data_IF_863805622924
#
_entry.id   IF_863805622924
#
_cell.length_a   1.000
_cell.length_b   1.000
_cell.length_c   1.000
_cell.angle_alpha   90.00
_cell.angle_beta   90.00
_cell.angle_gamma   90.00
#
_symmetry.space_group_name_H-M   'P 1'
#
loop_
_entity.id
_entity.type
_entity.pdbx_description
1 polymer ?
#
# COMPACT_ATOMS: atom_id res chain seq x y z
N UNK A 1 19.90 -25.89 -9.94
CA UNK A 1 19.67 -24.62 -10.64
C UNK A 1 19.33 -23.91 -9.71
N UNK A 2 18.22 -23.75 -8.72
CA UNK A 2 17.62 -23.28 -7.36
C UNK A 2 19.01 -22.64 -6.95
N UNK A 3 19.86 -23.58 -6.06
CA UNK A 3 20.90 -23.24 -5.63
C UNK A 3 21.71 -22.31 -5.70
N UNK A 4 22.09 -21.99 -7.11
CA UNK A 4 23.18 -21.35 -7.47
C UNK A 4 22.57 -19.82 -8.10
N UNK A 5 20.85 -19.61 -7.86
CA UNK A 5 20.33 -18.51 -7.57
C UNK A 5 19.71 -17.85 -6.53
N UNK A 6 19.21 -18.80 -5.37
CA UNK A 6 18.39 -18.18 -4.07
C UNK A 6 19.89 -19.03 -2.95
N UNK A 7 20.69 -19.59 -3.18
CA UNK A 7 21.66 -20.05 -2.43
C UNK A 7 21.20 -20.66 -1.13
N UNK A 8 20.23 -21.45 -0.76
CA UNK A 8 19.49 -22.60 -0.22
C UNK A 8 20.31 -22.37 1.02
N UNK A 9 21.15 -23.60 1.11
CA UNK A 9 22.67 -23.67 1.97
C UNK A 9 22.93 -22.82 2.62
N UNK A 10 23.42 -21.59 2.09
CA UNK A 10 23.97 -20.73 2.46
C UNK A 10 23.50 -19.17 3.69
N UNK A 11 22.25 -19.44 3.48
CA UNK A 11 20.89 -18.78 3.76
C UNK A 11 20.54 -20.05 5.17
N UNK A 12 20.91 -21.00 4.95
CA UNK A 12 20.27 -21.67 6.30
C UNK A 12 18.58 -22.28 6.08
N UNK A 13 18.38 -22.68 4.97
CA UNK A 13 16.81 -22.82 4.87
C UNK A 13 17.11 -23.96 3.28
N UNK A 14 16.07 -24.35 3.19
CA UNK A 14 15.43 -25.77 2.33
C UNK A 14 14.10 -25.03 1.66
N UNK A 15 14.54 -25.84 0.02
CA UNK A 15 13.12 -25.81 -0.47
C UNK A 15 11.84 -25.71 -0.34
N UNK A 16 11.23 -27.02 0.44
CA UNK A 16 10.46 -26.84 1.57
C UNK A 16 9.63 -25.96 2.03
N UNK A 17 11.33 -25.68 2.81
CA UNK A 17 10.81 -23.97 3.95
C UNK A 17 10.31 -23.00 3.21
N UNK A 18 11.14 -22.38 2.26
CA UNK A 18 10.64 -21.30 1.25
C UNK A 18 9.72 -21.54 0.48
N UNK A 19 8.78 -22.81 0.51
CA UNK A 19 7.74 -22.89 -0.49
C UNK A 19 6.77 -22.84 1.07
N UNK A 20 7.02 -23.35 1.72
CA UNK A 20 5.76 -23.14 2.85
C UNK A 20 5.55 -21.73 3.47
N UNK A 21 6.88 -20.84 3.58
CA UNK A 21 7.22 -19.18 3.40
C UNK A 21 6.27 -18.71 2.47
N UNK A 22 6.71 -18.97 0.98
CA UNK A 22 5.96 -18.22 0.31
C UNK A 22 4.59 -18.62 0.52
N UNK A 23 3.96 -19.69 0.47
CA UNK A 23 2.11 -20.38 0.53
C UNK A 23 1.53 -19.33 1.79
N UNK A 24 2.22 -19.37 3.19
CA UNK A 24 2.12 -18.68 4.14
C UNK A 24 1.94 -16.84 4.04
N UNK A 25 3.04 -16.84 3.09
CA UNK A 25 3.21 -15.05 2.67
C UNK A 25 1.82 -14.87 1.62
N UNK A 26 1.85 -15.69 0.67
CA UNK A 26 0.70 -15.37 -0.38
C UNK A 26 -0.69 -15.44 0.47
N UNK A 27 -1.03 -16.49 1.55
CA UNK A 27 -2.12 -16.33 2.15
C UNK A 27 -2.63 -14.88 3.18
N UNK A 28 -1.49 -14.68 3.57
CA UNK A 28 -1.56 -13.41 4.30
C UNK A 28 -1.78 -11.96 3.52
N UNK A 29 -1.52 -12.00 2.40
CA UNK A 29 -1.60 -10.68 1.37
C UNK A 29 -2.63 -10.93 0.06
N UNK A 30 -3.04 -12.28 0.35
CA UNK A 30 -4.09 -12.71 -0.60
C UNK A 30 -5.32 -11.68 -1.19
N UNK A 31 -5.67 -10.88 0.10
CA UNK A 31 -6.92 -10.16 0.48
C UNK A 31 -6.64 -9.20 -0.50
N UNK A 32 -5.93 -9.01 -1.13
CA UNK A 32 -5.37 -7.92 -2.03
C UNK A 32 -5.97 -8.04 -3.75
N UNK A 33 -5.83 -8.90 -3.37
CA UNK A 33 -6.82 -9.40 -5.21
C UNK A 33 -8.21 -9.04 -5.40
N UNK A 34 -8.98 -8.95 -4.10
CA UNK A 34 -10.30 -8.57 -3.92
C UNK A 34 -10.60 -7.09 -3.58
N UNK A 35 -9.19 -6.54 -2.93
CA UNK A 35 -9.47 -4.73 -2.21
C UNK A 35 -8.88 -4.30 -3.62
N UNK A 36 -7.99 -4.25 -3.96
CA UNK A 36 -7.24 -3.55 -5.22
C UNK A 36 -8.60 -3.33 -6.59
N UNK A 37 -8.92 -4.46 -7.20
CA UNK A 37 -10.03 -4.45 -8.10
C UNK A 37 -11.10 -3.49 -7.52
N UNK A 38 -11.67 -4.30 -6.53
CA UNK A 38 -12.83 -3.35 -6.02
C UNK A 38 -12.70 -1.38 -5.53
N UNK A 39 -11.15 -1.45 -5.39
CA UNK A 39 -10.84 -0.06 -5.50
C UNK A 39 -10.87 0.93 -6.40
N UNK A 40 -10.49 0.12 -7.51
CA UNK A 40 -9.79 0.35 -9.14
C UNK A 40 -11.51 0.61 -9.76
N UNK A 41 -12.07 0.23 -9.34
CA UNK A 41 -14.22 0.17 -10.20
C UNK A 41 -14.71 1.50 -9.69
N UNK A 42 -14.04 1.23 -8.27
CA UNK A 42 -14.50 2.84 -7.96
C UNK A 42 -14.33 4.02 -8.64
N UNK A 43 -13.07 4.46 -9.05
CA UNK A 43 -12.24 4.86 -10.25
C UNK A 43 -13.03 4.91 -11.39
N UNK A 44 -14.30 3.99 -11.73
CA UNK A 44 -14.39 3.92 -13.77
C UNK A 44 -13.53 2.84 -14.13
N UNK A 45 -12.60 2.44 -13.28
CA UNK A 45 -12.32 1.23 -14.52
C UNK A 45 -12.73 -0.38 -14.40
N UNK A 46 -12.31 -1.03 -15.04
CA UNK A 46 -13.08 -2.82 -15.36
C UNK A 46 -12.74 -3.33 -14.41
N UNK A 47 -13.79 -3.82 -13.74
CA UNK A 47 -13.36 -4.65 -12.62
C UNK A 47 -12.13 -5.97 -12.72
N UNK A 48 -12.94 -6.99 -13.90
CA UNK A 48 -12.49 -7.83 -14.28
C UNK A 48 -10.88 -7.79 -14.90
N UNK A 49 -10.75 -6.60 -15.21
CA UNK A 49 -9.45 -6.16 -16.14
C UNK A 49 -8.38 -5.79 -14.86
N UNK A 50 -9.37 -4.91 -13.58
CA UNK A 50 -8.31 -4.72 -12.78
C UNK A 50 -7.65 -6.21 -11.71
N UNK A 51 -8.75 -6.56 -11.90
CA UNK A 51 -8.18 -7.88 -11.39
C UNK A 51 -7.26 -8.89 -11.82
N UNK A 52 -7.51 -8.89 -13.05
CA UNK A 52 -6.25 -9.63 -13.95
C UNK A 52 -4.88 -8.79 -13.82
N UNK A 53 -4.93 -7.69 -13.93
CA UNK A 53 -3.86 -6.32 -13.55
C UNK A 53 -3.61 -6.27 -12.27
N UNK A 54 -4.08 -6.48 -11.14
CA UNK A 54 -3.79 -6.57 -9.98
C UNK A 54 -2.67 -7.72 -10.00
N UNK A 55 -3.52 -9.25 -10.07
CA UNK A 55 -2.38 -10.50 -10.11
C UNK A 55 -0.75 -10.53 -11.11
N UNK A 56 -1.47 -9.57 -12.50
CA UNK A 56 -0.07 -9.42 -13.13
C UNK A 56 0.99 -9.32 -12.45
N UNK A 57 0.66 -7.52 -11.94
CA UNK A 57 1.70 -7.10 -11.73
C UNK A 57 2.59 -7.34 -10.33
N UNK A 58 1.41 -8.02 -9.66
CA UNK A 58 1.87 -7.88 -7.87
C UNK A 58 2.69 -9.61 -8.46
N UNK A 59 2.37 -10.80 -9.52
CA UNK A 59 3.31 -11.71 -10.07
C UNK A 59 4.81 -11.34 -10.41
N UNK A 60 4.52 -10.41 -11.61
CA UNK A 60 5.89 -9.91 -12.01
C UNK A 60 7.10 -9.11 -11.10
N UNK A 61 6.19 -8.22 -10.49
CA UNK A 61 6.99 -7.88 -8.73
C UNK A 61 7.61 -8.78 -7.86
N UNK A 62 6.89 -9.72 -7.71
CA UNK A 62 7.21 -10.82 -6.59
C UNK A 62 8.06 -11.90 -7.47
N UNK A 63 8.15 -12.09 -8.70
CA UNK A 63 9.33 -12.37 -9.51
C UNK A 63 11.06 -11.66 -9.44
N UNK A 64 10.56 -10.25 -9.89
CA UNK A 64 11.88 -9.45 -10.05
C UNK A 64 11.91 -9.56 -8.88
N UNK A 65 11.74 -9.26 -7.79
CA UNK A 65 12.28 -8.97 -6.48
C UNK A 65 13.06 -10.33 -5.68
N UNK A 66 12.34 -11.47 -6.36
CA UNK A 66 13.09 -12.98 -5.63
C UNK A 66 13.79 -13.11 -6.75
N UNK A 67 14.01 -12.46 -8.06
CA UNK A 67 15.20 -13.88 -8.74
C UNK A 67 16.20 -12.60 -8.71
N UNK A 68 16.19 -11.11 -8.90
CA UNK A 68 17.11 -10.06 -8.95
C UNK A 68 17.84 -10.05 -7.63
N UNK A 69 16.92 -9.13 -6.42
CA UNK A 69 17.24 -9.00 -4.91
C UNK A 69 17.87 -10.35 -4.16
N UNK A 70 17.03 -11.14 -4.49
CA UNK A 70 16.76 -12.73 -3.55
C UNK A 70 16.66 -12.04 -2.43
N UNK A 71 15.34 -11.63 -2.03
CA UNK A 71 14.61 -11.19 -0.88
C UNK A 71 13.55 -11.50 -0.57
N UNK A 72 13.30 -12.25 0.75
CA UNK A 72 11.95 -12.43 0.88
C UNK A 72 11.30 -11.79 1.16
N UNK A 73 10.70 -10.61 0.23
CA UNK A 73 9.79 -9.67 0.61
C UNK A 73 9.07 -9.84 -0.79
N UNK A 74 7.37 -9.98 -0.63
CA UNK A 74 6.80 -9.70 -1.86
C UNK A 74 6.20 -8.75 -1.87
N UNK A 75 5.28 -8.21 -3.05
CA UNK A 75 5.21 -7.03 -3.61
C UNK A 75 3.64 -7.01 -4.28
N UNK A 76 3.23 -5.99 -3.85
CA UNK A 76 1.59 -5.96 -4.59
C UNK A 76 0.86 -4.34 -4.18
N UNK A 77 -0.18 -4.02 -4.86
CA UNK A 77 -0.21 -2.65 -5.04
C UNK A 77 -0.61 -2.39 -3.65
N UNK A 78 0.03 -1.13 -3.73
CA UNK A 78 0.16 -0.59 -2.10
C UNK A 78 -1.36 0.45 -1.27
N UNK A 79 -2.00 -0.41 -0.58
CA UNK A 79 -3.54 0.02 -0.43
C UNK A 79 -3.11 1.80 -0.14
N UNK A 80 -2.56 2.06 0.72
CA UNK A 80 -2.50 3.47 1.10
C UNK A 80 -2.76 4.20 -0.52
N UNK A 81 -2.00 3.72 -1.44
CA UNK A 81 -1.59 4.46 -2.70
C UNK A 81 -2.73 4.40 -3.51
N UNK A 82 -3.53 2.86 -3.41
CA UNK A 82 -5.09 2.98 -4.06
C UNK A 82 -5.68 3.88 -4.14
N UNK A 83 -6.04 3.88 -2.38
CA UNK A 83 -6.67 4.55 -1.94
C UNK A 83 -6.69 6.37 -2.46
N UNK A 84 -5.59 6.88 -2.70
CA UNK A 84 -5.32 8.08 -2.97
C UNK A 84 -5.65 7.78 -4.70
N UNK A 85 -5.00 7.11 -5.20
CA UNK A 85 -5.29 7.39 -6.52
C UNK A 85 -7.09 7.24 -6.46
N UNK A 86 -7.81 6.57 -6.40
CA UNK A 86 -9.06 6.04 -6.37
C UNK A 86 -10.05 7.21 -5.71
N UNK A 87 -9.48 7.58 -4.14
CA UNK A 87 -10.73 8.84 -3.86
C UNK A 87 -10.32 10.13 -3.98
N UNK A 88 -8.67 10.57 -3.83
CA UNK A 88 -8.32 11.84 -4.22
C UNK A 88 -8.19 12.14 -5.51
N UNK A 89 -7.10 11.55 -6.23
CA UNK A 89 -6.82 11.93 -7.79
C UNK A 89 -8.30 12.05 -8.86
N UNK A 90 -8.88 10.51 -8.58
CA UNK A 90 -10.32 10.45 -9.66
C UNK A 90 -11.03 10.38 -8.97
N UNK A 91 -11.72 10.75 -7.50
CA UNK A 91 -13.15 11.13 -7.25
C UNK A 91 -13.18 12.28 -6.45
N UNK A 92 -12.44 13.00 -6.18
CA UNK A 92 -12.69 14.57 -5.62
C UNK A 92 -11.59 15.73 -6.82
N UNK A 93 -10.67 15.03 -6.75
CA UNK A 93 -9.71 16.07 -8.05
C UNK A 93 -10.67 15.75 -9.38
N UNK A 94 -11.03 15.00 -9.81
CA UNK A 94 -12.14 14.48 -11.02
C UNK A 94 -10.83 14.28 -12.51
N UNK A 95 -10.01 13.99 -12.03
CA UNK A 95 -8.53 13.57 -13.06
C UNK A 95 -9.63 12.08 -13.88
N UNK A 96 -9.13 12.11 -14.92
CA UNK A 96 -9.61 10.67 -15.46
C UNK A 96 -8.66 9.66 -14.73
N UNK A 97 -8.80 7.78 -14.85
CA UNK A 97 -8.04 6.89 -13.92
C UNK A 97 -6.63 6.75 -14.86
N UNK A 98 -6.96 7.10 -16.26
CA UNK A 98 -5.96 7.20 -17.46
C UNK A 98 -4.63 8.09 -16.85
N UNK A 99 -4.90 9.21 -16.69
CA UNK A 99 -4.11 10.64 -15.62
C UNK A 99 -3.64 10.03 -14.66
N UNK A 100 -4.16 9.32 -13.64
CA UNK A 100 -4.15 8.84 -12.59
C UNK A 100 -2.69 8.12 -12.82
N UNK A 101 -3.19 6.90 -13.34
CA UNK A 101 -1.97 5.56 -14.18
C UNK A 101 -0.59 6.67 -14.80
N UNK A 102 -0.76 7.50 -15.45
CA UNK A 102 0.48 8.22 -15.89
C UNK A 102 1.06 9.11 -14.97
N UNK A 103 0.08 9.36 -13.47
CA UNK A 103 1.05 10.21 -12.58
C UNK A 103 1.49 8.95 -11.75
N UNK A 104 1.13 7.94 -11.55
CA UNK A 104 1.72 6.75 -10.80
C UNK A 104 3.28 6.06 -11.94
N UNK A 105 2.90 6.21 -13.13
CA UNK A 105 4.22 5.99 -14.07
C UNK A 105 5.28 7.20 -13.75
N UNK A 106 4.96 8.18 -13.82
CA UNK A 106 6.06 9.54 -13.46
C UNK A 106 6.99 8.99 -12.32
N UNK A 107 5.77 8.77 -11.31
CA UNK A 107 6.46 8.53 -9.15
C UNK A 107 6.96 7.70 -9.92
N UNK A 108 6.74 6.39 -10.59
CA UNK A 108 7.63 4.86 -10.25
C UNK A 108 8.61 5.09 -10.83
N UNK A 109 8.99 5.89 -12.42
CA UNK A 109 10.13 6.25 -12.91
C UNK A 109 11.28 7.32 -11.93
N UNK A 110 10.47 8.12 -11.27
CA UNK A 110 11.36 8.86 -10.28
C UNK A 110 11.84 8.15 -9.47
N UNK A 111 11.06 7.18 -8.35
CA UNK A 111 11.34 6.64 -7.82
C UNK A 111 12.47 5.47 -8.27
N UNK A 112 12.58 4.73 -9.62
CA UNK A 112 13.35 4.18 -10.37
C UNK A 112 14.60 4.92 -10.01
N UNK A 113 14.69 5.72 -10.86
CA UNK A 113 15.99 6.77 -11.13
C UNK A 113 16.47 7.50 -9.58
N UNK A 114 15.92 7.60 -8.64
CA UNK A 114 16.26 7.70 -7.07
C UNK A 114 17.10 6.62 -6.92
N UNK A 115 16.43 5.31 -6.76
CA UNK A 115 17.19 4.62 -5.99
C UNK A 115 18.09 3.80 -6.95
N UNK A 116 18.57 4.16 -8.48
CA UNK A 116 20.12 4.09 -8.81
C UNK A 116 20.76 4.84 -8.18
N UNK A 117 20.74 6.30 -8.32
CA UNK A 117 21.19 7.50 -7.98
C UNK A 117 21.55 7.75 -6.72
N UNK A 118 22.56 8.76 -6.16
CA UNK A 118 22.65 8.73 -4.75
C UNK A 118 21.50 9.75 -4.15
N UNK A 119 20.73 10.29 -5.02
CA UNK A 119 19.67 11.10 -4.33
C UNK A 119 18.37 11.04 -3.83
N UNK A 120 18.02 9.34 -3.59
CA UNK A 120 17.44 8.47 -2.17
C UNK A 120 18.09 8.85 -1.05
N UNK A 121 19.29 8.66 -0.79
CA UNK A 121 19.92 8.95 0.61
C UNK A 121 19.94 10.60 0.73
N UNK A 122 20.16 11.21 0.14
CA UNK A 122 19.91 13.00 0.20
C UNK A 122 18.31 12.72 1.05
N UNK A 123 17.08 12.19 0.09
CA UNK A 123 16.07 12.43 0.32
C UNK A 123 15.63 11.65 1.93
N UNK A 124 16.03 10.40 2.01
CA UNK A 124 16.02 10.11 3.08
C UNK A 124 16.73 10.27 4.52
N UNK A 125 17.38 11.25 4.39
CA UNK A 125 18.16 11.83 5.50
C UNK A 125 17.55 13.32 5.44
N UNK A 126 16.74 13.84 4.12
CA UNK A 126 16.51 15.44 4.14
C UNK A 126 15.11 15.45 4.97
N UNK A 127 14.18 14.49 5.47
CA UNK A 127 13.12 14.16 5.95
C UNK A 127 13.04 13.37 7.42
N UNK A 128 12.65 14.58 8.16
CA UNK A 128 12.78 14.16 9.85
C UNK A 128 11.89 12.86 9.73
N UNK A 129 12.71 12.20 11.25
CA UNK A 129 11.73 10.68 11.32
C UNK A 129 10.27 11.18 11.50
N UNK A 130 10.09 11.57 12.16
CA UNK A 130 8.65 11.83 12.68
C UNK A 130 7.81 12.24 11.79
N UNK A 131 7.58 12.61 10.98
CA UNK A 131 7.20 13.13 9.42
C UNK A 131 7.66 11.86 8.41
N UNK A 132 7.98 11.07 8.80
CA UNK A 132 8.14 10.12 7.74
C UNK A 132 7.36 8.58 8.08
N UNK A 133 7.41 8.84 9.60
CA UNK A 133 6.13 7.90 10.51
C UNK A 133 4.83 8.66 10.53
N UNK A 134 4.52 9.61 10.55
CA UNK A 134 3.46 10.52 10.32
C UNK A 134 2.79 10.47 9.06
N UNK A 135 3.76 9.90 7.74
CA UNK A 135 2.82 10.06 6.20
C UNK A 135 2.36 8.33 6.59
N UNK A 136 2.54 7.48 6.98
CA UNK A 136 2.86 6.05 7.11
C UNK A 136 1.04 5.91 7.87
N UNK A 137 1.42 6.53 9.41
CA UNK A 137 0.19 6.29 10.10
C UNK A 137 -1.14 7.01 9.96
N UNK A 138 -0.93 8.52 8.78
CA UNK A 138 -1.77 9.24 8.37
C UNK A 138 -2.71 8.34 7.10
N UNK A 139 -1.60 7.85 6.27
CA UNK A 139 -2.66 6.89 5.30
C UNK A 139 -3.03 5.62 5.47
N UNK A 140 -2.46 5.16 6.52
CA UNK A 140 -3.41 3.90 7.60
C UNK A 140 -4.40 4.60 8.27
N UNK A 141 -4.56 5.60 8.81
CA UNK A 141 -6.04 6.11 9.16
C UNK A 141 -7.04 6.55 8.46
N UNK A 142 -6.27 7.21 6.93
CA UNK A 142 -7.28 7.08 5.56
C UNK A 142 -7.29 5.73 5.28
N UNK A 143 -6.93 4.72 5.18
CA UNK A 143 -7.75 3.67 4.63
C UNK A 143 -8.76 3.05 5.92
N UNK A 144 -8.31 3.19 7.21
CA UNK A 144 -9.24 2.75 8.27
C UNK A 144 -10.81 3.84 8.00
N UNK A 145 -10.56 4.97 7.65
CA UNK A 145 -11.75 5.66 7.34
C UNK A 145 -12.72 5.49 6.20
N UNK A 146 -12.14 5.13 4.77
CA UNK A 146 -12.30 4.73 4.17
C UNK A 146 -13.35 3.12 4.24
N UNK A 147 -12.41 2.19 5.18
CA UNK A 147 -13.48 1.07 5.85
C UNK A 147 -13.80 1.24 6.21
N UNK A 148 -14.28 2.39 7.27
CA UNK A 148 -15.53 2.50 8.09
C UNK A 148 -16.49 3.20 7.08
N UNK A 149 -16.08 3.61 5.98
CA UNK A 149 -16.93 4.34 5.61
C UNK A 149 -17.72 3.31 4.43
N UNK A 150 -16.52 2.32 3.99
CA UNK A 150 -17.67 1.20 2.95
C UNK A 150 -18.50 0.40 3.62
N UNK A 151 -17.65 0.42 5.13
CA UNK A 151 -18.90 -0.77 5.89
C UNK A 151 -19.95 -0.30 6.53
N UNK A 152 -20.14 0.68 6.16
CA UNK A 152 -21.52 1.82 6.62
C UNK A 152 -21.11 1.94 7.83
N UNK A 153 -20.13 1.80 8.51
CA UNK A 153 -19.92 1.64 10.03
C UNK A 153 -20.29 3.39 10.61
N UNK A 154 -19.57 4.35 9.87
CA UNK A 154 -20.14 5.58 9.49
C UNK A 154 -20.64 6.27 8.52
N UNK A 155 -21.48 7.20 8.84
CA UNK A 155 -22.23 7.61 7.45
C UNK A 155 -22.14 9.13 7.50
N UNK A 156 -22.44 10.16 6.81
CA UNK A 156 -22.44 11.69 6.38
C UNK A 156 -23.26 11.76 7.93
N UNK A 157 -23.12 13.00 8.33
CA UNK A 157 -24.49 13.98 9.07
C UNK A 157 -23.97 15.26 8.94
N UNK A 158 -25.47 16.33 8.54
CA UNK A 158 -25.12 17.35 8.45
C UNK A 158 -24.49 18.37 9.67
N UNK A 159 -25.08 17.60 10.87
CA UNK A 159 -24.71 18.60 11.72
C UNK A 159 -22.98 18.46 12.49
N UNK A 160 -23.06 17.22 12.55
CA UNK A 160 -21.61 16.68 12.77
C UNK A 160 -20.61 16.32 12.32
N UNK A 161 -20.99 16.71 10.21
CA UNK A 161 -20.28 15.26 9.64
C UNK A 161 -19.98 14.28 9.52
N UNK A 162 -20.08 13.43 10.60
CA UNK A 162 -20.02 12.44 10.97
C UNK A 162 -20.78 11.57 11.72
N UNK A 163 -21.48 10.43 11.87
CA UNK A 163 -22.34 9.97 12.41
C UNK A 163 -22.32 8.32 12.45
N UNK A 164 -22.56 7.51 13.56
CA UNK A 164 -22.90 6.03 13.55
C UNK A 164 -23.48 5.57 13.10
N UNK A 165 -23.37 4.60 11.65
CA UNK A 165 -24.41 3.85 10.34
C UNK A 165 -25.02 3.25 11.24
N UNK A 166 -25.99 2.61 10.50
CA UNK A 166 -27.26 1.88 10.95
C UNK A 166 -27.06 0.57 11.55
N UNK A 167 -26.75 -0.39 12.19
CA UNK A 167 -26.53 -1.35 12.52
C UNK A 167 -27.77 -2.29 12.38
N UNK A 168 -28.56 -1.84 12.23
CA UNK A 168 -30.22 -2.66 11.84
C UNK A 168 -29.47 -3.28 10.30
N UNK A 169 -29.05 -2.46 9.71
CA UNK A 169 -28.50 -3.08 8.23
C UNK A 169 -27.67 -4.38 8.32
N UNK A 170 -28.30 -5.37 7.88
CA UNK A 170 -27.33 -6.65 7.18
C UNK A 170 -25.89 -6.42 7.31
N UNK A 171 -25.69 -5.42 5.93
CA UNK A 171 -23.93 -5.31 5.41
C UNK A 171 -23.40 -4.65 6.42
N UNK A 172 -24.18 -3.56 7.17
CA UNK A 172 -22.74 -2.70 8.06
C UNK A 172 -22.76 -3.97 8.97
N UNK A 173 -23.72 -5.18 9.83
CA UNK A 173 -23.68 -5.93 10.38
C UNK A 173 -22.29 -6.57 9.86
N UNK A 174 -22.68 -7.08 8.99
CA UNK A 174 -21.51 -8.58 8.50
C UNK A 174 -19.75 -7.80 8.31
N UNK A 175 -19.65 -6.43 7.81
CA UNK A 175 -19.11 -5.89 8.28
C UNK A 175 -17.99 -5.30 9.12
N UNK A 176 -18.99 -4.92 10.44
CA UNK A 176 -18.60 -4.84 11.82
C UNK A 176 -17.87 -6.20 12.49
N UNK A 177 -19.05 -7.62 12.09
CA UNK A 177 -18.43 -8.60 12.51
C UNK A 177 -17.09 -9.41 11.82
N UNK A 178 -17.20 -9.16 10.56
CA UNK A 178 -16.01 -9.34 9.46
C UNK A 178 -14.48 -9.01 10.11
N UNK A 179 -14.97 -7.20 10.63
CA UNK A 179 -13.90 -6.74 10.94
C UNK A 179 -13.32 -7.25 12.49
N UNK A 180 -14.02 -7.88 13.88
CA UNK A 180 -14.24 -8.66 14.94
C UNK A 180 -13.16 -9.99 14.63
N UNK A 181 -14.10 -10.54 13.34
CA UNK A 181 -13.25 -12.14 13.34
C UNK A 181 -11.81 -11.73 12.86
N UNK A 182 -11.67 -11.02 11.87
CA UNK A 182 -10.17 -10.72 11.15
C UNK A 182 -9.31 -10.43 12.65
N UNK A 183 -9.68 -9.32 13.94
CA UNK A 183 -9.06 -8.93 15.20
C UNK A 183 -8.67 -10.24 16.02
N UNK A 184 -10.07 -11.00 16.11
CA UNK A 184 -9.88 -12.19 16.49
C UNK A 184 -9.14 -13.68 16.29
N UNK A 185 -9.13 -13.80 14.75
CA UNK A 185 -7.92 -14.52 14.10
C UNK A 185 -6.50 -14.29 14.42
N UNK A 186 -6.00 -12.67 14.30
CA UNK A 186 -5.07 -12.09 14.10
C UNK A 186 -4.43 -11.96 15.39
N UNK A 187 -5.20 -12.25 16.47
CA UNK A 187 -4.92 -11.89 18.29
C UNK A 187 -4.05 -12.93 18.47
N UNK A 188 -4.93 -14.58 17.97
CA UNK A 188 -4.06 -16.24 17.85
C UNK A 188 -3.13 -16.43 16.60
N UNK A 189 -2.49 -14.91 16.45
CA UNK A 189 -1.22 -15.34 15.10
C UNK A 189 -1.54 -16.19 13.84
N UNK A 190 -3.27 -16.39 13.45
CA UNK A 190 -3.42 -17.09 12.73
C UNK A 190 -3.27 -16.47 11.23
N UNK A 191 -2.32 -17.15 10.55
CA UNK A 191 -1.79 -16.57 9.03
C UNK A 191 -3.51 -16.26 8.02
N UNK A 192 -3.14 -15.45 7.31
CA UNK A 192 -4.33 -15.03 6.63
C UNK A 192 -5.86 -14.51 7.11
N UNK A 193 -5.17 -14.65 8.26
CA UNK A 193 -6.75 -13.76 9.03
C UNK A 193 -7.38 -12.89 8.47
N UNK A 194 -7.02 -11.77 7.50
CA UNK A 194 -7.44 -10.84 6.78
C UNK A 194 -8.47 -12.24 5.35
N UNK A 195 -7.68 -12.66 4.80
CA UNK A 195 -8.18 -13.31 4.07
C UNK A 195 -9.99 -14.42 4.39
N UNK A 196 -9.42 -15.13 5.54
CA UNK A 196 -10.05 -15.55 5.83
C UNK A 196 -11.66 -14.76 6.61
N UNK A 197 -11.18 -14.03 7.21
CA UNK A 197 -12.61 -12.64 7.34
C UNK A 197 -13.21 -12.04 6.22
N UNK A 198 -12.25 -11.92 5.14
CA UNK A 198 -13.41 -11.11 4.03
C UNK A 198 -13.99 -12.82 3.43
N UNK A 199 -13.75 -13.68 3.26
CA UNK A 199 -14.28 -15.09 2.67
C UNK A 199 -15.40 -15.24 3.49
N UNK A 200 -15.23 -15.32 4.98
CA UNK A 200 -16.15 -15.71 5.65
C UNK A 200 -17.64 -14.50 5.75
N UNK A 201 -17.57 -13.21 5.67
CA UNK A 201 -18.48 -12.49 5.39
C UNK A 201 -18.75 -12.71 3.98
N UNK A 202 -18.29 -13.00 3.33
CA UNK A 202 -18.65 -13.19 1.39
C UNK A 202 -19.68 -14.59 1.30
N UNK A 203 -19.26 -15.55 2.22
CA UNK A 203 -19.79 -16.54 2.54
C UNK A 203 -21.23 -16.22 3.07
N UNK A 204 -21.20 -15.47 4.15
CA UNK A 204 -22.46 -15.50 5.11
C UNK A 204 -23.48 -14.66 4.35
N UNK A 205 -22.74 -13.69 3.60
CA UNK A 205 -23.68 -12.61 2.49
C UNK A 205 -24.36 -13.44 1.51
N UNK A 206 -23.67 -14.48 1.16
CA UNK A 206 -24.43 -15.78 -0.19
C UNK A 206 -25.56 -16.43 0.69
N UNK A 207 -24.93 -16.97 1.83
CA UNK A 207 -26.20 -17.75 2.83
C UNK A 207 -27.35 -17.00 3.31
N UNK A 208 -27.18 -15.93 3.69
CA UNK A 208 -28.45 -15.30 3.95
C UNK A 208 -29.40 -14.29 2.35
N UNK A 209 -28.67 -14.89 1.29
CA UNK A 209 -29.25 -14.03 -0.02
C UNK A 209 -29.17 -13.21 -0.55
N UNK A 210 -27.71 -11.72 0.07
CA UNK A 210 -27.81 -10.61 -0.11
C UNK A 210 -26.97 -10.84 -1.07
N UNK A 211 -26.30 -11.89 -2.03
CA UNK A 211 -25.29 -12.14 -3.30
C UNK A 211 -25.58 -13.03 -3.53
N UNK A 212 -25.18 -13.39 -5.11
CA UNK A 212 -25.29 -14.23 -5.81
C UNK A 212 -24.23 -15.04 -5.97
N UNK A 213 -24.34 -16.44 -6.12
CA UNK A 213 -23.28 -17.50 -6.26
C UNK A 213 -22.86 -17.29 -7.55
N UNK A 214 -21.22 -17.07 -8.13
CA UNK A 214 -21.81 -17.57 -9.77
C UNK A 214 -20.37 -18.01 -9.63
N UNK A 215 -19.94 -19.20 -8.79
CA UNK A 215 -18.87 -19.78 -9.69
C UNK A 215 -17.26 -19.43 -8.34
N UNK A 216 -16.74 -20.55 -8.26
CA UNK A 216 -15.23 -20.12 -8.11
C UNK A 216 -14.25 -19.78 -9.24
N UNK A 217 -14.04 -20.55 -10.51
CA UNK A 217 -12.99 -20.68 -11.32
C UNK A 217 -14.12 -20.64 -12.91
N UNK A 218 -13.41 -19.24 -13.44
CA UNK A 218 -13.64 -19.05 -14.45
C UNK A 218 -12.04 -19.22 -15.66
N UNK A 219 -12.12 -18.72 -17.03
CA UNK A 219 -10.97 -18.01 -17.62
C UNK A 219 -11.18 -17.04 -17.60
N UNK A 220 -9.77 -16.39 -17.25
CA UNK A 220 -9.30 -14.90 -16.86
C UNK A 220 -10.49 -14.24 -17.37
N UNK A 221 -10.84 -12.88 -17.10
CA UNK A 221 -11.35 -11.74 -17.73
C UNK A 221 -9.79 -11.22 -19.00
N UNK A 222 -10.75 -10.44 -19.95
CA UNK A 222 -9.86 -9.79 -20.43
C UNK A 222 -9.27 -8.15 -19.97
N UNK A 223 -7.80 -8.03 -20.03
CA UNK A 223 -7.06 -7.07 -19.86
C UNK A 223 -6.94 -6.17 -20.56
N UNK A 224 -7.52 -6.15 -21.61
CA UNK A 224 -7.26 -4.95 -22.69
C UNK A 224 -8.11 -3.83 -22.52
N UNK A 225 -8.99 -3.57 -21.45
CA UNK A 225 -9.75 -2.52 -20.94
C UNK A 225 -8.95 -1.13 -19.97
N UNK A 226 -7.65 -1.97 -19.44
CA UNK A 226 -7.01 -1.32 -18.87
C UNK A 226 -5.55 -0.98 -19.36
N UNK A 227 -4.85 -2.40 -20.10
CA UNK A 227 -3.77 -2.60 -20.49
C UNK A 227 -3.13 -1.34 -20.95
N UNK A 228 -2.01 -0.74 -21.03
CA UNK A 228 -1.60 0.09 -21.44
C UNK A 228 -2.02 1.68 -21.84
N UNK A 229 -3.13 1.89 -20.87
CA UNK A 229 -4.15 2.85 -20.95
C UNK A 229 -4.00 4.08 -20.44
N UNK A 230 -2.22 4.47 -19.40
CA UNK A 230 -2.13 5.26 -19.32
C UNK A 230 -1.70 6.87 -19.98
N UNK A 231 -2.41 8.04 -19.50
CA UNK A 231 -2.02 9.03 -19.92
C UNK A 231 -1.02 9.53 -19.46
N UNK A 232 0.44 9.47 -19.39
CA UNK A 232 1.21 10.48 -19.50
C UNK A 232 1.05 11.96 -19.86
N UNK A 233 0.45 12.14 -21.22
CA UNK A 233 0.52 13.84 -21.16
C UNK A 233 -0.26 14.28 -20.11
N UNK A 234 -1.52 14.04 -20.02
CA UNK A 234 -2.10 14.48 -19.13
C UNK A 234 -1.44 14.82 -17.43
N UNK A 235 -1.14 13.42 -17.60
CA UNK A 235 -0.26 13.91 -16.24
C UNK A 235 1.04 14.77 -16.07
N UNK A 236 1.32 15.56 -17.03
CA UNK A 236 2.27 16.41 -16.91
C UNK A 236 1.75 17.41 -16.77
N UNK A 237 0.53 17.89 -16.35
CA UNK A 237 0.00 19.45 -15.90
C UNK A 237 0.40 19.84 -14.47
N UNK A 238 0.51 20.79 -14.17
CA UNK A 238 1.16 21.42 -13.24
C UNK A 238 0.76 20.91 -12.13
N UNK A 239 -1.05 20.69 -12.00
CA UNK A 239 -1.87 20.42 -10.87
C UNK A 239 -1.22 19.16 -10.55
N UNK A 240 -0.70 18.50 -11.28
CA UNK A 240 -0.71 16.57 -10.73
C UNK A 240 1.18 16.73 -10.83
N UNK A 241 1.94 17.65 -10.47
CA UNK A 241 3.00 17.66 -9.87
C UNK A 241 2.91 17.37 -8.94
N UNK A 242 1.70 17.83 -7.83
CA UNK A 242 2.13 17.80 -6.19
C UNK A 242 1.62 15.74 -6.52
N UNK A 243 0.57 15.78 -7.02
CA UNK A 243 0.35 14.08 -7.07
C UNK A 243 1.51 13.20 -7.06
N UNK A 244 2.18 13.25 -8.26
CA UNK A 244 3.25 12.55 -8.56
C UNK A 244 3.94 12.75 -7.69
N UNK A 245 5.04 13.70 -6.97
CA UNK A 245 4.99 13.90 -5.90
C UNK A 245 4.32 13.34 -4.73
N UNK A 246 3.56 13.36 -3.81
CA UNK A 246 2.66 12.25 -3.31
C UNK A 246 2.69 11.18 -3.58
N UNK A 247 2.64 10.24 -4.44
CA UNK A 247 2.66 9.00 -4.53
C UNK A 247 4.40 8.55 -4.90
N UNK A 248 5.11 9.05 -5.48
CA UNK A 248 6.62 9.00 -4.89
C UNK A 248 6.95 8.98 -3.55
N UNK A 249 6.41 10.34 -2.97
CA UNK A 249 6.96 10.30 -1.60
C UNK A 249 6.88 8.95 -0.37
N UNK A 250 5.07 8.63 -0.42
CA UNK A 250 4.74 7.70 0.15
C UNK A 250 5.07 6.67 0.01
N UNK A 251 4.86 6.57 -1.77
CA UNK A 251 5.62 4.78 -1.73
C UNK A 251 7.50 4.78 -1.57
N UNK A 252 8.51 5.57 -1.29
CA UNK A 252 9.21 5.54 -1.08
C UNK A 252 9.76 4.91 0.00
N UNK A 253 8.58 6.03 1.16
CA UNK A 253 9.11 5.85 2.58
C UNK A 253 8.37 4.37 3.05
N UNK A 254 7.26 4.08 2.68
CA UNK A 254 6.57 2.82 3.13
C UNK A 254 7.29 1.45 2.36
N UNK A 255 8.25 1.65 1.35
CA UNK A 255 9.12 0.95 0.80
C UNK A 255 10.63 0.67 1.68
N UNK A 256 10.81 1.54 1.93
CA UNK A 256 12.03 2.16 2.94
C UNK A 256 12.10 1.27 4.11
N UNK A 257 10.68 1.75 5.50
CA UNK A 257 10.15 0.88 6.01
C UNK A 257 10.12 -0.61 6.21
N UNK A 258 9.53 -0.82 5.16
CA UNK A 258 9.00 -2.59 5.08
C UNK A 258 10.26 -3.00 4.75
N UNK A 259 11.00 -2.94 3.56
CA UNK A 259 12.00 -3.27 3.46
C UNK A 259 13.17 -3.61 4.60
N UNK A 260 12.89 -2.74 5.10
CA UNK A 260 13.95 -2.83 6.44
C UNK A 260 13.47 -4.04 7.31
N UNK A 261 12.25 -3.60 7.60
CA UNK A 261 11.21 -3.98 8.83
C UNK A 261 11.38 -5.76 8.59
N UNK A 262 11.28 -6.31 7.13
CA UNK A 262 11.32 -7.26 7.22
C UNK A 262 12.98 -7.93 6.84
N UNK A 263 13.96 -7.31 6.65
CA UNK A 263 15.11 -7.40 6.56
C UNK A 263 15.30 -7.60 7.58
N UNK A 264 14.90 -7.22 8.86
CA UNK A 264 15.81 -7.30 10.57
C UNK A 264 15.18 -8.45 10.71
N UNK A 265 13.95 -8.71 10.43
CA UNK A 265 13.15 -10.43 10.81
C UNK A 265 13.52 -11.02 10.35
N UNK A 266 14.20 -10.81 8.52
CA UNK A 266 14.56 -12.15 8.26
C UNK A 266 16.33 -12.24 8.64
N UNK A 267 16.57 -11.89 9.37
CA UNK A 267 18.29 -11.54 9.96
C UNK A 267 19.01 -11.93 8.76
N UNK A 268 19.09 -10.66 7.36
CA UNK A 268 19.24 -10.46 6.44
C UNK A 268 20.54 -9.05 6.46
N UNK A 269 20.01 -8.57 7.75
CA UNK A 269 20.62 -7.27 8.24
C UNK A 269 22.62 -7.59 9.06
N UNK A 270 23.40 -6.94 8.50
CA UNK A 270 24.79 -6.86 8.97
C UNK A 270 24.68 -6.63 10.51
N UNK A 271 25.46 -6.41 11.69
CA UNK A 271 25.43 -6.11 12.95
C UNK A 271 25.40 -4.96 12.91
N UNK A 272 26.17 -3.55 12.02
CA UNK A 272 25.59 -1.90 11.91
C UNK A 272 23.97 -1.99 11.41
N UNK A 273 23.43 -3.16 11.45
CA UNK A 273 22.18 -2.95 10.75
C UNK A 273 21.89 -2.41 9.21
N UNK A 274 22.74 -2.87 8.44
CA UNK A 274 22.71 -2.65 6.73
C UNK A 274 21.91 -3.91 6.18
N UNK A 275 21.23 -3.78 5.42
CA UNK A 275 20.48 -5.05 4.91
C UNK A 275 21.69 -5.15 3.48
N UNK A 276 21.59 -7.06 3.04
CA UNK A 276 22.27 -7.07 2.11
C UNK A 276 21.51 -6.76 1.19
N UNK A 277 22.38 -6.11 -0.13
CA UNK A 277 21.63 -6.11 -1.27
C UNK A 277 20.80 -5.62 -1.35
N UNK A 278 20.45 -4.55 -0.26
CA UNK A 278 19.11 -3.14 0.04
C UNK A 278 18.70 -2.43 -1.65
N UNK A 279 20.20 -1.70 -2.26
CA UNK A 279 19.93 -1.30 -3.44
C UNK A 279 19.47 -1.91 -4.51
N UNK A 280 19.24 -3.50 -4.50
CA UNK A 280 19.10 -4.25 -5.37
C UNK A 280 17.07 -4.38 -4.99
N UNK A 281 16.84 -4.83 -4.08
CA UNK A 281 15.53 -4.67 -3.60
C UNK A 281 14.91 -3.37 -3.74
N UNK A 282 15.44 -2.14 -3.42
CA UNK A 282 14.53 -1.06 -3.89
C UNK A 282 14.62 -0.82 -5.50
N UNK A 283 15.42 -1.23 -6.22
CA UNK A 283 15.52 -1.09 -7.73
C UNK A 283 14.38 -2.06 -8.30
N UNK A 284 14.53 -3.31 -7.85
CA UNK A 284 13.10 -4.64 -7.82
C UNK A 284 11.63 -3.67 -7.36
N UNK A 285 11.89 -3.10 -6.44
CA UNK A 285 10.30 -2.42 -5.98
C UNK A 285 10.50 -1.61 -6.51
N UNK A 286 11.27 -0.53 -7.17
CA UNK A 286 10.76 0.98 -7.60
C UNK A 286 10.37 0.74 -9.47
N UNK A 287 11.01 -0.46 -9.88
CA UNK A 287 10.76 -0.88 -11.19
C UNK A 287 9.30 -1.42 -11.48
N UNK A 288 9.08 -2.08 -10.69
CA UNK A 288 7.83 -3.39 -10.26
C UNK A 288 6.45 -2.12 -10.50
N UNK A 289 6.36 -0.39 -9.36
CA UNK A 289 5.55 0.31 -9.94
C UNK A 289 5.56 0.42 -11.30
N UNK A 290 6.69 0.58 -12.09
CA UNK A 290 6.62 1.53 -13.41
C UNK A 290 5.97 0.40 -13.85
N UNK A 291 6.38 -1.00 -14.01
CA UNK A 291 5.50 -2.38 -15.18
C UNK A 291 4.05 -2.74 -14.59
N UNK A 292 4.11 -2.22 -13.53
CA UNK A 292 2.06 -2.69 -12.62
C UNK A 292 1.20 -1.39 -13.33
N UNK A 293 1.94 -0.02 -13.76
CA UNK A 293 1.28 0.77 -14.76
C UNK A 293 0.98 0.05 -16.17
N UNK A 294 1.81 -0.79 -16.44
CA UNK A 294 0.94 -0.77 -18.08
C UNK A 294 0.24 -2.01 -17.80
N UNK A 295 0.17 -3.27 -16.68
CA UNK A 295 -1.14 -4.10 -16.43
C UNK A 295 -2.73 -2.99 -16.06
N UNK A 296 -2.61 -1.62 -15.62
CA UNK A 296 -3.53 -0.73 -15.00
C UNK A 296 -3.70 -0.66 -13.72
N UNK A 297 -2.14 -1.05 -12.96
CA UNK A 297 -2.51 -1.38 -11.77
C UNK A 297 -1.97 0.25 -10.99
N UNK A 298 -2.51 0.26 -9.74
CA UNK A 298 -1.92 1.10 -8.92
C UNK A 298 -0.62 1.14 -8.49
N UNK A 299 0.02 1.72 -7.77
CA UNK A 299 1.20 1.81 -6.99
C UNK A 299 1.26 0.39 -6.74
N UNK A 300 2.56 -0.26 -7.01
CA UNK A 300 3.27 -1.79 -6.62
C UNK A 300 4.38 -1.35 -5.39
N UNK A 301 4.13 -1.62 -4.55
CA UNK A 301 4.85 -1.74 -3.16
C UNK A 301 5.55 -2.88 -2.59
N UNK A 302 6.67 -2.93 -1.55
CA UNK A 302 7.20 -4.06 -0.83
C UNK A 302 5.53 -4.17 0.08
N UNK A 303 5.11 -5.35 0.44
CA UNK A 303 4.26 -5.83 2.03
C UNK A 303 4.96 -5.97 2.98
N UNK A 304 4.27 -5.58 4.09
CA UNK A 304 4.90 -5.93 5.86
C UNK A 304 4.39 -7.28 5.98
N UNK A 305 3.19 -7.47 5.31
CA UNK A 305 2.73 -8.78 5.20
C UNK A 305 3.64 -10.35 5.34
N UNK A 306 4.88 -10.03 4.17
CA UNK A 306 6.02 -11.15 4.21
C UNK A 306 6.52 -11.56 5.37
N UNK A 307 6.82 -10.26 6.43
CA UNK A 307 7.46 -10.48 7.82
C UNK A 307 6.46 -12.28 7.96
N UNK A 308 5.21 -12.55 7.78
CA UNK A 308 4.61 -13.85 8.20
C UNK A 308 5.09 -15.27 7.44
N UNK A 309 5.56 -15.30 6.00
CA UNK A 309 6.81 -16.14 5.82
C UNK A 309 8.19 -16.18 6.25
N UNK A 310 9.02 -15.06 6.55
CA UNK A 310 9.94 -15.06 6.97
C UNK A 310 9.82 -15.56 8.67
N UNK A 311 8.93 -15.78 9.40
CA UNK A 311 8.63 -16.40 10.21
C UNK A 311 8.10 -17.73 10.19
N UNK A 312 7.61 -18.57 9.19
CA UNK A 312 7.05 -19.56 8.56
C UNK A 312 8.50 -19.85 8.49
N UNK A 313 9.79 -19.47 7.69
CA UNK A 313 11.10 -20.24 7.60
C UNK A 313 12.16 -19.30 6.80
N UNK A 314 11.15 -18.68 5.81
CA UNK A 314 11.23 -17.94 4.71
C UNK A 314 12.81 -17.15 5.03
N UNK A 315 13.90 -17.33 3.96
CA UNK A 315 15.08 -16.65 3.84
C UNK A 315 15.78 -16.02 2.61
N UNK A 316 14.99 -16.56 1.90
CA UNK A 316 15.58 -16.10 0.09
C UNK A 316 14.44 -15.62 -0.49
N UNK A 317 14.86 -15.28 -1.85
CA UNK A 317 13.72 -14.77 -2.90
C UNK A 317 12.99 -16.05 -3.65
N UNK A 318 13.29 -16.82 -2.92
CA UNK A 318 12.19 -18.21 -3.69
C UNK A 318 11.05 -18.01 -2.81
N UNK A 319 11.04 -17.98 -1.81
CA UNK A 319 9.90 -17.58 -0.91
C UNK A 319 8.91 -16.43 -1.64
N UNK A 320 9.65 -15.48 -2.17
CA UNK A 320 8.66 -14.54 -3.18
C UNK A 320 8.18 -14.93 -4.78
N UNK A 321 9.04 -15.39 -4.95
CA UNK A 321 8.80 -16.04 -6.53
C UNK A 321 8.01 -17.31 -6.18
N UNK A 322 7.72 -17.92 -5.37
CA UNK A 322 6.53 -18.70 -5.16
C UNK A 322 4.80 -18.01 -4.84
N UNK A 323 5.18 -16.83 -4.00
CA UNK A 323 3.71 -16.18 -4.21
C UNK A 323 4.00 -15.21 -5.33
N UNK A 324 4.80 -14.87 -6.19
CA UNK A 324 4.86 -14.31 -7.82
C UNK A 324 3.67 -15.86 -8.73
N UNK A 325 4.14 -16.77 -8.03
CA UNK A 325 3.40 -17.42 -9.24
C UNK A 325 2.05 -18.12 -8.30
N UNK A 326 1.84 -18.19 -7.30
CA UNK A 326 0.83 -18.07 -6.51
C UNK A 326 -0.27 -17.05 -7.20
N UNK A 327 -0.19 -16.17 -7.07
CA UNK A 327 -0.87 -14.91 -7.65
C UNK A 327 -1.13 -15.10 -9.38
N UNK A 328 -0.43 -15.46 -10.10
CA UNK A 328 -0.56 -16.05 -11.24
C UNK A 328 -2.35 -17.68 -11.72
N UNK A 329 -1.54 -18.21 -10.52
CA UNK A 329 -2.96 -18.98 -10.04
C UNK A 329 -4.23 -18.76 -9.94
N UNK A 330 -3.96 -17.36 -8.82
CA UNK A 330 -5.51 -17.00 -8.35
C UNK A 330 -5.77 -15.86 -9.44
N UNK A 331 -5.64 -15.69 -11.00
CA UNK A 331 -6.35 -15.20 -11.91
C UNK A 331 -7.29 -15.98 -12.53
N UNK A 332 -7.07 -17.06 -12.14
CA UNK A 332 -8.43 -18.16 -12.51
C UNK A 332 -9.30 -17.90 -11.35
N UNK A 333 -9.35 -17.43 -10.41
CA UNK A 333 -10.58 -17.19 -9.52
C UNK A 333 -11.11 -15.98 -9.15
N UNK A 334 -11.76 -15.49 -10.75
CA UNK A 334 -11.90 -13.94 -10.87
C UNK A 334 -13.49 -13.96 -10.90
N UNK A 335 -14.02 -15.12 -10.76
CA UNK A 335 -15.25 -14.91 -10.24
C UNK A 335 -16.21 -14.67 -8.54
N UNK A 336 -15.01 -15.57 -8.36
CA UNK A 336 -14.56 -15.56 -6.67
C UNK A 336 -14.74 -13.64 -6.18
N UNK A 337 -13.46 -13.29 -7.06
CA UNK A 337 -13.77 -11.51 -6.57
C UNK A 337 -14.85 -10.74 -7.34
N UNK A 338 -15.20 -11.20 -7.77
CA UNK A 338 -16.60 -10.54 -8.33
C UNK A 338 -17.47 -10.22 -7.14
N UNK A 339 -17.49 -11.60 -6.81
CA UNK A 339 -18.72 -11.91 -5.85
C UNK A 339 -18.52 -10.72 -4.44
N UNK A 340 -17.40 -10.73 -3.94
CA UNK A 340 -17.10 -10.11 -2.62
C UNK A 340 -17.62 -9.06 -2.67
N UNK A 341 -17.96 -8.47 -1.53
CA UNK A 341 -18.95 -7.20 -1.58
C UNK A 341 -17.72 -5.86 -0.98
N UNK A 342 -18.10 -4.75 -0.90
CA UNK A 342 -17.34 -4.02 -0.36
C UNK A 342 -17.60 -3.86 1.24
N UNK A 343 -18.41 -4.36 1.73
CA UNK A 343 -18.50 -4.24 3.27
C UNK A 343 -17.97 -5.61 3.73
N UNK A 344 -17.37 -6.16 2.92
CA UNK A 344 -16.79 -7.50 3.22
C UNK A 344 -15.06 -7.13 3.52
N UNK A 345 -14.60 -6.09 2.18
CA UNK A 345 -13.30 -5.98 2.25
C UNK A 345 -13.73 -4.78 3.53
N UNK A 346 -14.29 -4.21 3.89
CA UNK A 346 -14.60 -2.94 5.13
C UNK A 346 -13.41 -3.42 6.35
N UNK A 347 -13.70 -4.82 6.67
CA UNK A 347 -13.36 -5.48 7.95
C UNK A 347 -11.44 -5.44 7.64
N UNK A 348 -11.02 -5.49 6.50
CA UNK A 348 -10.26 -5.80 6.06
C UNK A 348 -9.20 -4.75 5.96
N UNK A 349 -9.99 -3.50 5.32
CA UNK A 349 -9.20 -1.74 5.23
C UNK A 349 -8.87 -1.30 6.80
N UNK A 350 -10.15 -1.44 7.46
CA UNK A 350 -10.06 -1.06 9.04
C UNK A 350 -8.57 -1.91 9.77
N UNK A 351 -8.59 -3.28 9.30
CA UNK A 351 -7.81 -3.84 10.39
C UNK A 351 -5.87 -3.37 9.57
N UNK A 352 -6.13 -3.59 8.16
CA UNK A 352 -4.79 -3.01 7.79
C UNK A 352 -4.12 -1.54 8.33
N UNK A 353 -5.26 -0.72 8.39
CA UNK A 353 -4.91 0.95 8.92
C UNK A 353 -4.67 0.65 10.57
N UNK A 354 -4.60 -0.07 11.28
CA UNK A 354 -4.30 -0.45 12.70
C UNK A 354 -2.49 -0.76 12.68
N UNK A 355 -2.82 -1.91 11.67
CA UNK A 355 -1.23 -2.33 11.54
C UNK A 355 -0.40 -0.86 10.61
N UNK A 356 -0.75 -0.21 10.03
CA UNK A 356 0.13 1.17 9.09
C UNK A 356 0.05 1.84 10.33
N UNK A 357 -0.62 2.05 11.26
CA UNK A 357 -0.51 3.57 12.60
C UNK A 357 0.41 2.86 13.64
N UNK A 358 0.74 1.47 13.67
CA UNK A 358 1.77 0.77 14.54
C UNK A 358 2.86 1.32 14.55
N UNK A 359 3.56 2.50 13.32
CA UNK A 359 4.79 3.02 13.50
C UNK A 359 4.44 4.28 14.52
N UNK A 360 3.53 4.77 14.96
CA UNK A 360 3.34 5.51 15.39
C UNK A 360 3.98 5.45 17.15
N UNK A 361 4.32 4.63 17.53
CA UNK A 361 5.14 3.90 19.06
C UNK A 361 6.57 4.42 18.91
N UNK A 362 7.18 5.06 17.49
CA UNK A 362 8.19 5.14 17.31
C UNK A 362 8.66 6.86 17.40
N UNK A 363 7.31 7.66 17.19
CA UNK A 363 7.51 8.94 17.09
C UNK A 363 8.18 9.67 18.63
N UNK A 364 8.95 10.86 18.35
CA UNK A 364 9.21 11.47 19.57
C UNK A 364 8.86 12.43 19.62
N UNK A 365 7.90 12.23 21.36
CA UNK A 365 7.15 13.10 21.73
C UNK A 365 7.34 13.96 22.30
N UNK A 366 8.96 14.01 22.48
CA UNK A 366 9.80 15.54 23.18
C UNK A 366 10.21 16.48 22.95
N UNK A 367 10.50 16.32 21.17
CA UNK A 367 10.12 17.36 20.30
C UNK A 367 9.02 17.82 19.68
N UNK A 368 8.60 19.24 20.20
CA UNK A 368 7.16 19.72 19.95
C UNK A 368 7.47 20.00 18.02
N UNK A 369 8.88 20.52 17.75
CA UNK A 369 9.08 20.91 16.52
C UNK A 369 8.49 20.41 15.05
N UNK A 370 8.72 18.70 15.32
CA UNK A 370 8.89 17.58 14.43
C UNK A 370 7.56 16.93 15.10
N UNK A 371 7.35 17.06 16.37
CA UNK A 371 5.54 16.29 16.29
C UNK A 371 4.48 17.04 16.31
N UNK A 372 4.10 18.22 16.29
CA UNK A 372 3.15 19.02 15.99
C UNK A 372 3.01 18.83 14.48
N UNK A 373 3.85 18.99 13.60
CA UNK A 373 3.50 18.67 12.32
C UNK A 373 3.54 17.19 11.87
N UNK A 374 4.03 16.41 12.77
CA UNK A 374 3.86 14.92 11.98
C UNK A 374 2.14 14.95 12.72
N UNK A 375 1.67 15.27 13.78
CA UNK A 375 0.04 15.27 14.30
C UNK A 375 -0.82 15.67 13.27
N UNK A 376 -0.31 17.16 12.48
CA UNK A 376 -0.95 17.55 11.42
C UNK A 376 -1.12 16.92 10.33
N UNK A 377 -0.01 16.29 9.72
CA UNK A 377 0.17 15.01 8.70
C UNK A 377 -0.71 14.09 8.60
N UNK A 378 -0.95 13.09 10.46
CA UNK A 378 -1.94 12.20 10.55
C UNK A 378 -3.27 12.65 10.68
N UNK A 379 -3.56 13.35 10.89
CA UNK A 379 -5.10 13.99 11.37
C UNK A 379 -5.98 14.62 9.75
N UNK A 380 -4.66 15.73 9.25
CA UNK A 380 -5.20 16.25 8.21
C UNK A 380 -5.18 15.16 6.61
N UNK A 381 -4.45 14.31 6.25
CA UNK A 381 -4.99 13.08 5.92
C UNK A 381 -6.14 12.58 5.37
N UNK A 382 -6.41 12.07 6.63
CA UNK A 382 -7.89 11.33 6.22
C UNK A 382 -9.41 12.66 6.50
N UNK A 383 -9.34 13.61 7.01
CA UNK A 383 -9.91 14.61 7.15
C UNK A 383 -10.15 15.46 5.80
N UNK A 384 -8.96 15.52 4.91
CA UNK A 384 -9.10 16.07 3.79
C UNK A 384 -9.03 15.66 2.59
N UNK A 385 -9.48 14.20 2.96
CA UNK A 385 -9.53 12.98 1.92
C UNK A 385 -8.25 13.15 0.89
N UNK A 386 -7.46 13.60 1.27
CA UNK A 386 -5.98 13.73 0.63
C UNK A 386 -4.95 14.05 1.15
N UNK A 387 -4.00 12.75 0.59
CA UNK A 387 -2.45 12.67 1.34
C UNK A 387 -1.77 13.62 1.10
N UNK A 388 -2.03 14.54 0.03
CA UNK A 388 -1.11 15.62 -0.73
C UNK A 388 -1.47 16.92 0.10
N UNK A 389 -2.74 16.88 0.84
CA UNK A 389 -3.34 18.00 1.84
C UNK A 389 -2.48 17.69 2.97
N UNK A 390 -2.57 16.74 3.48
CA UNK A 390 -1.93 16.30 5.06
C UNK A 390 -0.29 16.36 4.78
N UNK A 391 0.13 16.06 3.98
CA UNK A 391 1.38 16.60 3.63
C UNK A 391 1.76 17.78 3.56
N UNK A 392 1.54 18.78 2.37
CA UNK A 392 1.79 20.28 2.58
C UNK A 392 1.56 20.67 3.51
N UNK A 393 0.93 20.70 4.11
CA UNK A 393 0.14 21.87 5.49
C UNK A 393 1.27 21.24 6.82
N UNK A 394 1.56 19.62 6.69
CA UNK A 394 2.51 19.00 7.90
C UNK A 394 3.96 19.76 7.42
N UNK A 395 4.54 20.13 6.48
CA UNK A 395 5.37 20.22 5.39
C UNK A 395 5.40 22.03 6.00
N UNK A 396 4.85 22.31 5.72
CA UNK A 396 4.68 23.84 6.11
C UNK A 396 4.68 24.19 7.51
N UNK A 397 4.00 23.56 8.42
CA UNK A 397 3.63 23.90 9.73
C UNK A 397 5.14 23.31 10.42
N UNK A 398 5.77 22.24 9.39
CA UNK A 398 7.22 21.71 10.53
C UNK A 398 8.28 23.40 9.79
N UNK A 399 8.20 23.97 8.77
CA UNK A 399 8.85 24.71 8.71
C UNK A 399 8.68 26.14 9.19
N UNK A 400 7.86 26.56 9.32
CA UNK A 400 7.48 27.47 10.56
C UNK A 400 7.56 27.81 11.54
N UNK A 401 7.58 26.09 11.95
CA UNK A 401 7.85 25.87 14.00
C UNK A 401 9.13 26.07 13.68
N UNK A 402 9.77 25.43 13.07
CA UNK A 402 11.49 25.15 13.30
C UNK A 402 12.02 26.89 12.78
N UNK A 403 11.22 27.61 12.47
CA UNK A 403 11.88 28.91 12.11
C UNK A 403 11.48 29.66 13.32
N UNK A 404 10.65 29.67 13.80
CA UNK A 404 9.69 30.28 15.18
C UNK A 404 10.51 30.09 15.91
N UNK A 405 11.21 28.43 16.69
CA UNK A 405 12.16 28.18 17.55
C UNK A 405 13.83 28.52 17.31
N UNK A 406 13.96 29.29 16.08
CA UNK A 406 15.47 29.45 16.14
C UNK A 406 16.13 28.63 15.44
N UNK A 407 15.61 27.12 14.83
CA UNK A 407 16.24 26.52 14.12
C UNK A 407 16.34 26.33 12.88
N UNK A 408 16.47 27.56 12.13
CA UNK A 408 16.54 28.12 10.61
C UNK A 408 17.37 27.00 9.88
N UNK A 409 18.63 26.62 10.80
CA UNK A 409 19.71 25.94 10.10
C UNK A 409 19.86 24.63 9.66
N UNK A 410 18.92 23.82 10.75
CA UNK A 410 18.33 22.71 10.69
C UNK A 410 17.51 22.28 10.32
N UNK A 411 16.88 23.48 9.05
CA UNK A 411 16.02 22.49 7.97
C UNK A 411 16.50 22.23 6.91
N UNK A 412 16.34 20.77 6.50
CA UNK A 412 17.44 20.28 5.05
C UNK A 412 16.88 21.28 4.18
N UNK A 413 17.67 20.99 3.47
CA UNK A 413 17.81 21.59 1.37
C UNK A 413 16.13 20.52 1.04
N UNK A 414 16.24 19.59 1.39
CA UNK A 414 14.88 18.10 1.08
C UNK A 414 14.16 18.77 1.31
N UNK A 415 13.60 19.28 2.87
CA UNK A 415 12.34 19.71 3.26
C UNK A 415 12.27 21.24 2.91
N UNK A 416 12.97 22.12 2.59
CA UNK A 416 12.46 23.16 1.72
C UNK A 416 12.16 22.98 0.84
N UNK A 417 12.70 21.95 -0.14
CA UNK A 417 12.32 21.99 -1.43
C UNK A 417 10.81 21.14 -1.54
N UNK A 418 10.50 20.57 -0.58
CA UNK A 418 8.94 19.59 -0.61
C UNK A 418 8.26 20.74 0.02
N UNK A 419 8.27 21.91 1.08
CA UNK A 419 7.63 22.74 1.30
C UNK A 419 7.16 23.39 0.37
N UNK A 420 8.01 23.87 -0.53
CA UNK A 420 7.91 24.48 -1.62
C UNK A 420 6.69 23.84 -2.89
N UNK A 421 7.21 22.56 -2.93
CA UNK A 421 6.28 21.72 -4.13
C UNK A 421 5.07 21.52 -3.35
N UNK A 422 5.15 21.13 -2.14
CA UNK A 422 3.71 21.05 -1.90
C UNK A 422 2.80 22.56 -1.24
N UNK A 423 3.20 23.76 -1.25
CA UNK A 423 3.17 24.99 -1.01
C UNK A 423 2.80 25.56 -2.09
N UNK A 424 2.79 25.44 -3.11
CA UNK A 424 2.73 25.92 -4.71
C UNK A 424 1.77 25.22 -5.01
N UNK A 425 1.29 24.16 -4.89
CA UNK A 425 -0.42 23.61 -5.11
C UNK A 425 -1.33 24.34 -4.61
N UNK A 426 -1.48 24.86 -3.17
CA UNK A 426 -2.08 26.11 -2.59
C UNK A 426 -2.22 27.46 -3.34
N UNK A 427 -1.01 27.86 -3.90
CA UNK A 427 -1.41 29.11 -5.09
C UNK A 427 -1.43 29.06 -6.54
N UNK A 428 -1.56 27.59 -7.09
CA UNK A 428 -2.13 27.46 -8.68
C UNK A 428 -3.20 26.60 -8.07
N UNK A 429 -3.94 25.68 -7.47
CA UNK A 429 -4.68 25.48 -7.27
C UNK A 429 -5.80 26.33 -6.70
#
# INVERSE_FOLDING_TARGET
MLEKVFKLESNNTSLGKEVLAGITTFVTMAYIIFVNPQMMSVSGMDLGASFVGTCLAASLACIIMGIYSNWPVSLAPGMGLNAFFTYTVVGEMGYSWEVALGAVFLAGVLFFIMSVTRLRRWMLDSIPLNLRIAMGAGVGLFIGFIGLKNGGLIVANNATFLSLGDFTNPETLLAAFGFLIICSLSVRNTPGAILIGVLLVTILSVLFGLIEFRGLVSMPPSIAPTFMKMDILGALDVAMLSVVMSFLFVNLFDTAGTLLGVATRAKITDELGNAKNFDKALKADSSSSIFGTFFGCSPVTSYVESSAGVEAGGRTGLTTVVVGLLFLVAIFFSPLAAIVPAYAIAGALIYVSILMMSGMEKLNWSDSTELLPALIIIVMIPLTFSIANGIALGFLAYVVLKISNGEIKNISSGAWFLTAVFVSKFLFL
#
